data_IF_834571085119
#
_entry.id   IF_834571085119
#
_cell.length_a   1.000
_cell.length_b   1.000
_cell.length_c   1.000
_cell.angle_alpha   90.00
_cell.angle_beta   90.00
_cell.angle_gamma   90.00
#
_symmetry.space_group_name_H-M   'P 1'
#
loop_
_entity.id
_entity.type
_entity.pdbx_description
1 polymer ?
#
# COMPACT_ATOMS: atom_id res chain seq x y z
N UNK A 1 6.08 2.80 26.81
CA UNK A 1 6.89 1.31 26.46
C UNK A 1 6.34 0.30 27.51
N UNK A 2 6.50 -0.63 26.95
CA UNK A 2 6.29 -1.91 27.82
C UNK A 2 6.84 -2.39 29.03
N UNK A 3 8.53 -2.58 28.09
CA UNK A 3 9.70 -2.52 29.05
C UNK A 3 11.12 -2.43 28.67
N UNK A 4 11.76 -2.04 28.95
CA UNK A 4 13.64 -1.63 29.00
C UNK A 4 13.82 0.45 28.73
N UNK A 5 14.67 0.04 27.39
CA UNK A 5 15.40 1.47 27.24
C UNK A 5 14.54 2.26 25.82
N UNK A 6 13.85 3.63 25.83
CA UNK A 6 13.33 4.10 24.79
C UNK A 6 13.95 3.73 23.57
N UNK A 7 13.58 2.94 22.34
CA UNK A 7 14.01 2.66 20.81
C UNK A 7 15.22 4.18 20.81
N UNK A 8 14.56 5.16 20.79
CA UNK A 8 16.15 6.32 20.37
C UNK A 8 16.92 6.05 21.42
N UNK A 9 17.45 5.94 22.54
CA UNK A 9 18.37 5.60 23.15
C UNK A 9 19.42 4.49 22.63
N UNK A 10 18.30 3.62 22.24
CA UNK A 10 19.15 2.21 22.17
C UNK A 10 19.40 2.57 20.48
N UNK A 11 18.70 3.18 19.12
CA UNK A 11 19.08 3.44 17.68
C UNK A 11 19.42 4.58 17.69
N UNK A 12 19.96 5.18 16.51
CA UNK A 12 20.63 5.75 15.75
C UNK A 12 19.64 6.53 15.05
N UNK A 13 18.80 7.45 14.85
CA UNK A 13 17.89 8.08 14.05
C UNK A 13 18.18 7.80 12.46
N UNK A 14 17.13 7.13 11.74
CA UNK A 14 17.50 6.79 10.11
C UNK A 14 17.53 8.21 9.77
N UNK A 15 18.68 8.23 8.90
CA UNK A 15 18.64 9.80 7.68
C UNK A 15 17.34 9.58 6.69
N UNK A 16 16.98 10.41 6.11
CA UNK A 16 15.42 11.07 5.79
C UNK A 16 15.86 9.89 3.92
N UNK A 17 17.29 10.32 3.65
CA UNK A 17 17.53 9.97 2.53
C UNK A 17 17.88 8.52 2.21
N UNK A 18 18.32 7.84 3.42
CA UNK A 18 18.36 6.26 3.89
C UNK A 18 16.70 5.77 3.59
N UNK A 19 15.83 6.45 4.18
CA UNK A 19 14.73 6.11 4.28
C UNK A 19 13.87 6.22 2.89
N UNK A 20 14.01 7.09 2.26
CA UNK A 20 13.44 7.11 0.54
C UNK A 20 14.11 6.27 0.05
N UNK A 21 15.27 6.23 -0.10
CA UNK A 21 15.67 5.16 -1.29
C UNK A 21 15.54 3.76 -0.78
N UNK A 22 15.05 3.11 0.84
CA UNK A 22 14.56 2.37 1.06
C UNK A 22 12.75 1.96 0.36
N UNK A 23 12.17 3.05 1.02
CA UNK A 23 11.18 2.57 0.61
C UNK A 23 10.41 2.64 -1.37
N UNK A 24 11.81 3.07 -2.32
CA UNK A 24 11.65 3.37 -3.64
C UNK A 24 12.09 1.90 -4.20
N UNK A 25 13.00 1.79 -3.61
CA UNK A 25 13.84 -0.30 -3.44
C UNK A 25 12.19 -0.99 -3.27
N UNK A 26 11.81 -0.85 -1.69
CA UNK A 26 11.00 -1.92 -1.65
C UNK A 26 9.73 -1.74 -2.46
N UNK A 27 9.17 -0.40 -3.24
CA UNK A 27 8.22 -0.33 -4.51
C UNK A 27 8.74 -1.24 -6.04
N UNK A 28 10.22 -0.67 -6.13
CA UNK A 28 10.26 -1.39 -7.27
C UNK A 28 11.00 -3.13 -7.34
N UNK A 29 11.42 -3.47 -6.05
CA UNK A 29 12.01 -4.71 -6.33
C UNK A 29 11.32 -6.21 -5.77
N UNK A 30 10.45 -5.58 -4.67
CA UNK A 30 9.43 -6.36 -4.26
C UNK A 30 7.53 -6.11 -4.54
N UNK A 31 7.29 -4.52 -4.13
CA UNK A 31 6.15 -4.82 -5.03
C UNK A 31 5.94 -4.85 -6.50
N UNK A 32 6.36 -4.02 -7.26
CA UNK A 32 6.47 -3.92 -8.57
C UNK A 32 6.46 -5.75 -9.32
N UNK A 33 7.46 -6.29 -8.92
CA UNK A 33 7.01 -7.61 -9.47
C UNK A 33 5.87 -8.85 -8.84
N UNK A 34 5.95 -8.44 -7.94
CA UNK A 34 4.24 -8.96 -7.35
C UNK A 34 3.52 -8.46 -7.70
N UNK A 35 2.95 -7.50 -8.55
CA UNK A 35 2.24 -7.03 -9.22
C UNK A 35 1.58 -8.31 -10.96
N UNK A 36 2.75 -8.39 -10.95
CA UNK A 36 2.64 -9.98 -12.73
C UNK A 36 1.97 -11.36 -11.76
N UNK A 37 1.93 -11.31 -10.37
CA UNK A 37 1.79 -12.71 -9.98
C UNK A 37 0.19 -12.54 -9.83
N UNK A 38 -1.14 -12.81 -10.57
CA UNK A 38 -2.22 -12.91 -11.25
C UNK A 38 -2.73 -13.31 -9.79
N UNK A 39 -2.62 -14.56 -9.20
CA UNK A 39 -2.82 -15.83 -8.32
C UNK A 39 -2.89 -14.52 -6.84
N UNK A 40 -1.98 -14.28 -6.26
CA UNK A 40 -2.11 -13.07 -4.94
C UNK A 40 -2.71 -12.26 -4.82
N UNK A 41 -3.14 -11.40 -6.01
CA UNK A 41 -4.21 -10.52 -6.15
C UNK A 41 -5.75 -11.12 -5.88
N UNK A 42 -6.44 -12.49 -6.15
CA UNK A 42 -7.38 -13.11 -5.57
C UNK A 42 -7.79 -12.79 -3.85
N UNK A 43 -6.52 -12.85 -3.18
CA UNK A 43 -6.68 -12.46 -1.89
C UNK A 43 -6.67 -11.29 -0.95
N UNK A 44 -7.55 -11.39 -0.14
CA UNK A 44 -8.03 -9.92 0.16
C UNK A 44 -6.89 -9.17 1.09
N UNK A 45 -5.74 -9.99 1.52
CA UNK A 45 -4.55 -9.63 1.91
C UNK A 45 -3.58 -8.77 0.95
N UNK A 46 -3.91 -8.92 0.08
CA UNK A 46 -2.88 -8.62 -1.49
C UNK A 46 -3.69 -7.68 -1.84
N UNK A 47 -4.85 -7.40 -2.08
CA UNK A 47 -5.75 -6.47 -2.63
C UNK A 47 -5.24 -5.21 -1.23
N UNK A 48 -5.87 -5.57 0.14
CA UNK A 48 -5.51 -4.68 1.19
C UNK A 48 -4.00 -3.71 1.00
N UNK A 49 -2.99 -4.87 1.43
CA UNK A 49 -1.91 -4.46 1.60
C UNK A 49 -0.90 -3.80 0.66
N UNK A 50 -1.46 -4.44 -0.69
CA UNK A 50 -0.53 -3.56 -1.81
C UNK A 50 -1.14 -2.02 -2.08
N UNK A 51 -2.47 -1.67 -2.01
CA UNK A 51 -3.10 -0.40 -2.32
C UNK A 51 -2.21 0.60 -1.00
N UNK A 52 -2.34 -0.24 0.09
CA UNK A 52 -2.26 0.60 1.64
C UNK A 52 -0.43 0.82 1.48
N UNK A 53 0.15 0.40 1.32
CA UNK A 53 1.42 0.24 1.22
C UNK A 53 1.84 0.79 0.60
N UNK A 54 1.50 1.11 -1.12
CA UNK A 54 1.47 2.11 -2.29
C UNK A 54 1.19 3.55 -1.87
N UNK A 55 -0.10 3.38 -1.06
CA UNK A 55 -0.33 4.89 -0.58
C UNK A 55 0.56 5.42 0.66
N UNK A 56 0.93 4.68 1.57
CA UNK A 56 2.08 5.04 2.43
C UNK A 56 3.19 5.35 2.02
N UNK A 57 3.62 4.82 0.61
CA UNK A 57 4.82 4.86 0.28
C UNK A 57 4.78 6.19 -0.42
N UNK A 58 3.91 6.64 -0.92
CA UNK A 58 3.18 7.73 -1.97
C UNK A 58 3.26 8.75 -0.71
N UNK A 59 3.00 8.98 0.17
CA UNK A 59 2.91 10.10 1.57
C UNK A 59 4.43 9.99 1.86
N UNK A 60 5.04 8.99 2.38
CA UNK A 60 6.50 8.78 3.14
C UNK A 60 7.61 9.85 1.79
N UNK A 61 7.29 9.63 0.95
CA UNK A 61 8.12 10.03 -0.08
C UNK A 61 8.06 11.79 -0.76
N UNK A 62 6.43 11.88 -0.38
CA UNK A 62 6.24 13.27 -0.88
C UNK A 62 6.17 14.38 0.21
N UNK A 63 5.95 13.56 1.09
CA UNK A 63 5.42 14.59 2.30
C UNK A 63 6.41 14.22 3.92
N UNK A 64 7.32 13.34 4.07
CA UNK A 64 8.74 13.11 4.68
C UNK A 64 7.99 12.49 6.50
N UNK A 65 6.48 12.00 5.95
CA UNK A 65 5.84 11.45 7.67
C UNK A 65 5.26 9.90 7.11
N UNK A 66 4.69 9.57 8.22
CA UNK A 66 4.27 8.34 8.27
C UNK A 66 2.98 8.36 8.68
N UNK A 67 2.29 7.83 8.00
CA UNK A 67 0.62 7.86 8.32
C UNK A 67 0.29 6.72 8.22
N UNK A 68 -1.14 6.34 9.47
CA UNK A 68 -1.72 5.21 9.70
C UNK A 68 -2.56 4.12 8.44
N UNK A 69 -2.73 3.29 8.56
CA UNK A 69 -3.22 2.39 7.58
C UNK A 69 -4.93 3.08 6.87
N UNK A 70 -5.74 3.96 8.17
CA UNK A 70 -6.88 4.82 7.89
C UNK A 70 -6.14 5.67 6.97
N UNK A 71 -5.41 6.61 7.51
CA UNK A 71 -4.78 7.73 6.43
C UNK A 71 -4.48 7.10 5.26
N UNK A 72 -4.23 6.11 5.02
CA UNK A 72 -3.40 5.53 3.57
C UNK A 72 -5.12 5.19 2.99
N UNK A 73 -5.60 4.87 3.37
CA UNK A 73 -7.17 4.15 2.59
C UNK A 73 -7.67 5.84 2.43
N UNK A 74 -7.67 6.60 3.08
CA UNK A 74 -8.53 8.18 2.53
C UNK A 74 -7.91 8.80 1.61
N UNK A 75 -6.05 8.44 1.41
CA UNK A 75 -5.52 9.11 0.50
C UNK A 75 -5.99 8.15 -1.10
N UNK A 76 -5.99 7.21 -0.89
CA UNK A 76 -6.02 6.39 -2.38
C UNK A 76 -6.66 7.10 -3.01
N UNK A 77 -8.14 7.60 -3.10
CA UNK A 77 -8.81 8.43 -4.07
C UNK A 77 -8.05 9.41 -5.03
N UNK A 78 -7.21 10.54 -4.03
CA UNK A 78 -6.36 11.56 -4.74
C UNK A 78 -5.15 11.33 -5.14
N UNK A 79 -4.65 9.97 -4.85
CA UNK A 79 -3.87 9.05 -5.77
C UNK A 79 -4.64 8.32 -6.72
N UNK A 80 -5.35 8.51 -7.89
CA UNK A 80 -6.10 7.49 -8.51
C UNK A 80 -6.84 6.48 -8.23
N UNK A 81 -6.59 5.91 -7.36
CA UNK A 81 -6.84 4.14 -6.96
C UNK A 81 -8.29 4.01 -7.15
N UNK A 82 -8.92 3.01 -8.29
CA UNK A 82 -10.23 2.92 -8.34
C UNK A 82 -11.06 2.66 -7.29
N UNK A 83 -12.02 3.62 -6.96
CA UNK A 83 -13.07 3.83 -5.89
C UNK A 83 -13.65 2.92 -5.75
N UNK A 84 -14.50 1.66 -6.57
CA UNK A 84 -14.98 0.64 -6.25
C UNK A 84 -13.84 -0.28 -5.29
N UNK A 85 -12.72 -0.65 -5.19
CA UNK A 85 -11.63 -1.31 -4.44
C UNK A 85 -11.36 -0.56 -3.58
N UNK A 86 -11.35 0.57 -3.13
CA UNK A 86 -11.25 1.39 -1.89
C UNK A 86 -12.47 1.22 -0.93
N UNK A 87 -13.75 1.45 -1.80
CA UNK A 87 -14.79 1.12 -0.64
C UNK A 87 -15.12 -0.40 -0.53
N UNK A 88 -14.61 -1.28 -1.39
CA UNK A 88 -14.63 -2.40 -0.74
C UNK A 88 -13.64 -3.36 0.60
N UNK A 89 -12.60 -2.88 0.25
CA UNK A 89 -11.74 -2.08 1.58
C UNK A 89 -11.82 -1.77 2.48
N UNK A 90 -12.68 -0.16 2.38
CA UNK A 90 -13.11 0.51 3.63
C UNK A 90 -14.52 -0.51 4.76
N UNK A 91 -15.51 -1.51 3.53
CA UNK A 91 -16.11 -2.35 3.73
C UNK A 91 -15.93 -3.85 4.95
N UNK A 92 -14.49 -4.02 3.95
CA UNK A 92 -13.91 -5.37 4.73
C UNK A 92 -13.63 -4.96 6.24
N UNK A 93 -12.89 -3.95 6.29
CA UNK A 93 -11.87 -3.68 7.29
C UNK A 93 -12.42 -2.84 8.36
N UNK A 94 -13.44 -1.87 7.99
CA UNK A 94 -14.67 -1.02 9.23
C UNK A 94 -15.87 -1.51 9.17
N UNK A 95 -16.38 -1.69 7.92
CA UNK A 95 -17.94 -1.61 7.85
C UNK A 95 -18.12 -3.05 8.79
N UNK A 96 -19.42 -3.36 8.09
CA UNK A 96 -19.73 -4.54 8.16
C UNK A 96 -19.08 -5.73 7.62
N UNK A 97 -18.46 -6.92 7.82
CA UNK A 97 -18.06 -7.66 6.38
C UNK A 97 -19.01 -8.35 5.39
N UNK A 98 -19.39 -8.14 4.36
CA UNK A 98 -20.19 -9.10 3.64
C UNK A 98 -19.74 -10.46 3.74
N UNK A 99 -20.96 -11.09 3.13
CA UNK A 99 -20.65 -12.74 3.11
C UNK A 99 -19.92 -12.67 1.96
N UNK A 100 -19.28 -14.68 1.76
CA UNK A 100 -18.32 -14.83 0.96
C UNK A 100 -18.36 -14.04 -0.41
N UNK A 101 -17.44 -13.61 -0.73
CA UNK A 101 -17.35 -12.34 -2.04
C UNK A 101 -17.20 -13.91 -3.11
N UNK A 102 -18.57 -13.43 -4.65
CA UNK A 102 -18.56 -13.94 -5.89
C UNK A 102 -17.37 -14.53 -6.46
N UNK A 103 -16.98 -15.15 -6.93
CA UNK A 103 -15.71 -14.80 -7.49
C UNK A 103 -15.39 -14.43 -8.81
N UNK A 104 -16.39 -14.28 -9.03
CA UNK A 104 -16.56 -12.65 -10.59
C UNK A 104 -15.93 -11.64 -9.74
N UNK A 105 -16.74 -11.45 -8.56
CA UNK A 105 -16.20 -10.16 -7.92
C UNK A 105 -14.56 -9.97 -7.56
N UNK A 106 -14.07 -11.24 -7.21
CA UNK A 106 -12.44 -11.29 -6.82
C UNK A 106 -11.58 -11.58 -8.07
N UNK A 107 -11.97 -11.77 -9.10
CA UNK A 107 -11.36 -11.91 -10.51
C UNK A 107 -11.36 -10.24 -10.99
N UNK A 108 -12.08 -9.41 -10.76
CA UNK A 108 -12.28 -8.07 -11.46
C UNK A 108 -11.93 -7.41 -10.30
N UNK A 109 -11.84 -7.75 -9.16
CA UNK A 109 -11.03 -6.85 -8.00
C UNK A 109 -9.33 -7.09 -8.38
N UNK A 110 -8.78 -7.95 -8.77
CA UNK A 110 -7.91 -8.36 -8.62
C UNK A 110 -7.09 -7.99 -10.25
N UNK A 111 -8.01 -7.85 -11.35
CA UNK A 111 -7.55 -7.31 -12.48
C UNK A 111 -7.65 -5.84 -12.16
N UNK A 112 -8.29 -5.24 -11.86
CA UNK A 112 -8.76 -3.49 -11.45
C UNK A 112 -7.65 -3.03 -10.68
N UNK A 113 -7.38 -3.85 -9.11
CA UNK A 113 -6.56 -3.23 -8.26
C UNK A 113 -4.40 -3.92 -9.16
N UNK A 114 -4.42 -4.34 -10.10
CA UNK A 114 -2.96 -4.60 -10.83
C UNK A 114 -3.24 -3.70 -11.96
N UNK A 115 -3.80 -3.16 -12.36
CA UNK A 115 -4.13 -2.26 -13.40
C UNK A 115 -3.76 -0.73 -13.09
N UNK A 116 -4.23 -0.89 -12.32
CA UNK A 116 -3.82 0.28 -11.12
C UNK A 116 -2.54 0.46 -10.55
N UNK A 117 -1.92 -0.43 -9.61
CA UNK A 117 -0.46 -0.26 -9.33
C UNK A 117 0.48 -0.23 -9.99
N UNK A 118 0.96 -1.39 -11.51
CA UNK A 118 1.39 -1.12 -12.25
C UNK A 118 2.36 0.21 -12.52
N UNK A 119 1.35 0.64 -13.11
CA UNK A 119 2.07 2.23 -14.03
C UNK A 119 1.93 3.26 -12.97
N UNK A 120 1.15 2.61 -11.66
CA UNK A 120 1.79 3.83 -10.23
C UNK A 120 2.66 3.76 -9.77
N UNK A 121 3.40 1.98 -9.63
CA UNK A 121 4.23 2.01 -8.85
C UNK A 121 5.66 2.63 -9.71
N UNK A 122 5.47 2.40 -10.94
CA UNK A 122 6.49 2.49 -12.15
C UNK A 122 6.76 3.96 -11.79
N UNK A 123 5.81 4.97 -12.32
CA UNK A 123 5.63 6.17 -12.19
C UNK A 123 6.06 6.98 -10.86
N UNK A 124 5.78 6.03 -9.60
CA UNK A 124 6.38 6.71 -8.28
C UNK A 124 8.13 6.62 -8.14
N UNK A 125 8.24 5.08 -8.66
CA UNK A 125 9.93 4.57 -8.75
C UNK A 125 11.00 6.16 -10.00
N UNK A 126 9.94 5.88 -10.41
CA UNK A 126 10.92 7.30 -11.92
C UNK A 126 10.83 8.76 -11.11
N UNK A 127 9.90 8.68 -10.51
CA UNK A 127 10.22 10.22 -9.62
C UNK A 127 10.89 10.35 -8.56
N UNK A 128 10.75 9.33 -8.11
CA UNK A 128 11.76 8.99 -6.38
C UNK A 128 12.84 8.46 -6.55
N UNK A 129 13.50 7.79 -7.92
CA UNK A 129 14.63 7.15 -7.89
C UNK A 129 15.77 7.70 -8.50
#
# INVERSE_FOLDING_TARGET
MLHGQVPGALLPPVPDLQLDRFVVRDQRDFWRPAVDRARLWRQDVWVDLGLLTFARATVTLREGRLISKREALAALPSLGAPREVVDDIARRRYGTPPGPPADDWLSHRAGTTRAFLGPAIDALVTTYG
#
